data_IF_160218845148
#
_entry.id   IF_160218845148
#
_cell.length_a   1.000
_cell.length_b   1.000
_cell.length_c   1.000
_cell.angle_alpha   90.00
_cell.angle_beta   90.00
_cell.angle_gamma   90.00
#
_symmetry.space_group_name_H-M   'P 1'
#
loop_
_entity.id
_entity.type
_entity.pdbx_description
1 polymer ?
#
# COMPACT_ATOMS: atom_id res chain seq x y z
N UNK A 1 18.01 2.81 -2.13
CA UNK A 1 16.16 2.70 -1.97
C UNK A 1 16.23 3.93 -1.55
N UNK A 2 15.02 4.61 -2.28
CA UNK A 2 14.13 5.65 -1.78
C UNK A 2 13.43 4.93 -1.09
N UNK A 3 13.05 5.93 0.33
CA UNK A 3 12.05 5.35 1.49
C UNK A 3 11.07 4.73 1.05
N UNK A 4 10.04 5.43 -0.44
CA UNK A 4 8.71 4.77 -0.40
C UNK A 4 8.79 3.03 -1.22
N UNK A 5 9.97 2.64 -1.91
CA UNK A 5 10.35 1.52 -2.29
C UNK A 5 10.15 0.59 -1.31
N UNK A 6 9.78 -0.78 -1.38
CA UNK A 6 9.19 -1.87 -0.77
C UNK A 6 9.95 -2.88 -1.60
N UNK A 7 10.41 -4.19 -1.20
CA UNK A 7 10.76 -5.40 -1.61
C UNK A 7 9.77 -6.37 -0.66
N UNK A 8 8.78 -7.20 -0.99
CA UNK A 8 8.53 -8.42 0.04
C UNK A 8 8.72 -9.45 -0.41
N UNK A 9 8.88 -10.54 -0.01
CA UNK A 9 8.68 -11.91 -0.22
C UNK A 9 8.13 -13.28 0.40
N UNK A 10 7.70 -14.04 -0.04
CA UNK A 10 7.27 -15.42 0.70
C UNK A 10 7.91 -16.29 -0.04
N UNK A 11 7.93 -17.48 0.78
CA UNK A 11 8.52 -18.86 -0.09
C UNK A 11 7.00 -19.32 -0.57
N UNK A 12 6.75 -20.15 -1.57
CA UNK A 12 5.90 -20.30 -2.51
C UNK A 12 6.06 -21.97 -2.06
N UNK A 13 7.35 -22.57 -2.38
CA UNK A 13 7.76 -23.81 -1.99
C UNK A 13 9.17 -24.05 -1.51
N UNK A 14 9.50 -24.32 -0.61
CA UNK A 14 11.02 -25.07 -0.11
C UNK A 14 11.34 -26.11 -0.32
N UNK A 15 10.89 -27.28 -1.48
CA UNK A 15 11.59 -28.40 -1.85
C UNK A 15 10.61 -29.48 -1.37
N UNK A 16 10.39 -29.09 -0.10
CA UNK A 16 9.52 -30.19 1.26
C UNK A 16 9.88 -29.72 2.72
N UNK A 17 9.62 -30.46 3.45
CA UNK A 17 9.62 -30.07 4.96
C UNK A 17 10.35 -30.88 5.81
N UNK A 18 10.87 -32.26 5.44
CA UNK A 18 11.82 -33.22 5.85
C UNK A 18 13.35 -31.99 6.43
N UNK A 19 13.86 -32.06 7.23
CA UNK A 19 15.04 -30.93 7.74
C UNK A 19 16.45 -31.77 7.28
N UNK A 20 16.21 -33.27 7.13
CA UNK A 20 17.26 -34.15 7.25
C UNK A 20 17.44 -34.50 5.18
N UNK A 21 17.11 -33.90 4.80
CA UNK A 21 17.13 -34.22 2.87
C UNK A 21 17.10 -32.47 2.34
N UNK A 22 18.50 -32.83 1.62
CA UNK A 22 18.85 -31.64 0.40
C UNK A 22 18.02 -31.32 -0.25
N UNK A 23 17.18 -29.96 -0.07
CA UNK A 23 15.92 -29.79 -1.63
C UNK A 23 16.61 -29.57 -2.89
N UNK A 24 16.16 -29.75 -3.91
CA UNK A 24 16.64 -29.61 -5.10
C UNK A 24 16.00 -29.16 -5.50
N UNK A 25 15.09 -27.70 -4.61
CA UNK A 25 14.77 -26.48 -5.49
C UNK A 25 13.76 -26.04 -4.48
N UNK A 26 13.49 -24.41 -4.53
CA UNK A 26 12.75 -23.61 -4.06
C UNK A 26 12.23 -22.43 -4.74
N UNK A 27 10.94 -22.09 -4.25
CA UNK A 27 10.64 -21.55 -5.34
C UNK A 27 10.39 -20.05 -4.22
N UNK A 28 10.62 -18.64 -4.83
CA UNK A 28 10.08 -17.34 -3.65
C UNK A 28 9.63 -16.60 -4.62
N UNK A 29 8.50 -16.04 -4.09
CA UNK A 29 7.74 -14.81 -4.92
C UNK A 29 8.25 -13.69 -4.09
N UNK A 30 8.38 -12.83 -5.00
CA UNK A 30 8.94 -11.35 -5.10
C UNK A 30 7.98 -10.38 -5.26
N UNK A 31 7.23 -9.18 -4.57
CA UNK A 31 6.70 -8.04 -4.98
C UNK A 31 7.28 -7.30 -4.69
N UNK A 32 7.75 -6.23 -5.76
CA UNK A 32 8.50 -5.28 -6.29
C UNK A 32 7.50 -3.74 -6.16
N UNK A 33 7.36 -3.06 -5.36
CA UNK A 33 6.75 -1.87 -5.23
C UNK A 33 7.54 -0.46 -5.24
N UNK A 34 7.24 0.65 -5.87
CA UNK A 34 8.11 2.27 -6.24
C UNK A 34 6.61 2.86 -6.87
N UNK A 35 6.71 4.27 -6.36
CA UNK A 35 6.00 4.99 -7.08
C UNK A 35 5.99 5.14 -8.40
N UNK A 36 7.24 5.26 -9.11
CA UNK A 36 7.61 5.11 -10.86
C UNK A 36 8.34 3.66 -11.01
N UNK A 37 7.67 3.21 -12.16
CA UNK A 37 7.64 2.04 -13.10
C UNK A 37 8.71 2.29 -13.19
N UNK A 38 9.37 3.25 -13.74
CA UNK A 38 11.06 2.95 -13.74
C UNK A 38 11.87 2.75 -12.78
N UNK A 39 11.89 3.03 -11.32
CA UNK A 39 12.45 2.45 -10.44
C UNK A 39 12.05 1.32 -10.19
N UNK A 40 10.84 0.55 -10.16
CA UNK A 40 10.05 -0.99 -10.18
C UNK A 40 10.93 -1.57 -11.38
N UNK A 41 11.39 -1.38 -12.27
CA UNK A 41 12.02 -1.72 -13.37
C UNK A 41 13.76 -1.89 -13.02
N UNK A 42 14.30 -0.86 -12.23
CA UNK A 42 15.52 -1.12 -11.57
C UNK A 42 15.70 -1.35 -10.46
N UNK A 43 14.89 -1.63 -9.72
CA UNK A 43 14.41 -2.47 -8.71
C UNK A 43 14.31 -3.98 -9.01
N UNK A 44 12.96 -4.20 -9.73
CA UNK A 44 13.59 -5.96 -10.23
C UNK A 44 14.74 -6.49 -10.69
N UNK A 45 15.23 -5.53 -11.49
CA UNK A 45 16.78 -6.35 -12.79
C UNK A 45 17.89 -6.12 -11.29
N UNK A 46 17.52 -5.67 -10.14
CA UNK A 46 18.61 -5.57 -8.76
C UNK A 46 18.18 -7.07 -8.10
N UNK A 47 17.28 -7.10 -7.76
CA UNK A 47 16.65 -8.86 -7.40
C UNK A 47 17.11 -10.15 -8.00
N UNK A 48 16.94 -9.78 -9.61
CA UNK A 48 17.35 -10.86 -10.22
C UNK A 48 18.80 -11.08 -10.53
N UNK A 49 20.03 -9.72 -10.13
CA UNK A 49 21.37 -9.84 -9.84
C UNK A 49 21.54 -10.57 -8.52
N UNK A 50 20.69 -10.22 -7.20
CA UNK A 50 20.86 -11.50 -6.58
C UNK A 50 21.02 -12.47 -6.36
N UNK A 51 19.47 -12.86 -6.94
CA UNK A 51 19.16 -14.53 -7.21
C UNK A 51 20.64 -14.73 -8.25
N UNK A 52 20.56 -14.37 -9.26
CA UNK A 52 21.71 -14.70 -10.41
C UNK A 52 23.26 -15.35 -9.68
N UNK A 53 23.29 -14.15 -8.24
CA UNK A 53 24.38 -14.29 -7.43
C UNK A 53 24.50 -15.54 -6.56
N UNK A 54 23.12 -15.43 -6.27
CA UNK A 54 23.19 -16.54 -5.27
C UNK A 54 22.96 -17.64 -5.66
N UNK A 55 23.05 -18.25 -7.03
CA UNK A 55 23.37 -18.81 -7.94
C UNK A 55 24.49 -19.60 -8.22
N UNK A 56 25.08 -18.32 -8.62
CA UNK A 56 26.80 -18.87 -8.91
C UNK A 56 27.34 -19.13 -7.22
N UNK A 57 27.00 -18.84 -6.07
CA UNK A 57 27.70 -18.95 -5.02
C UNK A 57 27.53 -20.36 -4.63
N UNK A 58 26.14 -21.10 -4.83
CA UNK A 58 25.59 -22.27 -4.37
C UNK A 58 25.64 -23.12 -5.49
N UNK A 59 26.52 -23.09 -6.81
CA UNK A 59 26.64 -23.77 -7.84
C UNK A 59 25.16 -24.45 -8.10
N UNK A 60 24.30 -23.25 -8.33
CA UNK A 60 22.79 -23.67 -8.69
C UNK A 60 22.33 -23.09 -9.53
N UNK A 61 21.09 -23.50 -10.38
CA UNK A 61 20.54 -22.52 -11.49
C UNK A 61 19.36 -21.58 -10.96
N UNK A 62 18.82 -20.39 -11.42
CA UNK A 62 17.93 -19.67 -11.56
C UNK A 62 16.69 -19.47 -12.24
N UNK A 63 15.94 -19.44 -12.36
CA UNK A 63 14.66 -18.73 -13.17
C UNK A 63 13.81 -18.21 -12.88
N UNK A 64 13.28 -16.87 -13.34
CA UNK A 64 12.32 -15.97 -13.00
C UNK A 64 11.45 -15.59 -13.83
N UNK A 65 10.34 -15.60 -13.55
CA UNK A 65 9.19 -15.72 -14.17
C UNK A 65 8.46 -14.05 -13.70
N UNK A 66 8.25 -13.38 -14.64
CA UNK A 66 6.95 -12.12 -14.31
C UNK A 66 6.19 -12.43 -14.40
N UNK A 67 5.25 -12.75 -13.24
CA UNK A 67 3.94 -13.15 -13.42
C UNK A 67 2.64 -12.24 -13.55
N UNK A 68 3.44 -10.71 -13.03
CA UNK A 68 2.21 -9.47 -13.21
C UNK A 68 2.83 -8.04 -12.72
N UNK A 69 2.49 -7.15 -13.55
CA UNK A 69 3.13 -5.96 -13.26
C UNK A 69 2.38 -5.33 -13.74
N UNK A 70 2.30 -3.79 -13.24
CA UNK A 70 1.52 -2.85 -13.18
C UNK A 70 2.06 -1.14 -13.24
N UNK A 71 2.24 -0.17 -13.87
CA UNK A 71 1.85 0.97 -13.90
C UNK A 71 1.49 1.74 -12.98
N UNK A 72 1.92 3.07 -12.61
CA UNK A 72 1.38 4.28 -12.11
C UNK A 72 0.12 4.48 -12.16
N UNK A 73 -0.99 4.75 -11.44
CA UNK A 73 -2.28 5.20 -11.66
C UNK A 73 -2.29 6.25 -12.66
N UNK A 74 -3.30 6.35 -13.21
CA UNK A 74 -3.27 7.54 -14.36
C UNK A 74 -5.14 8.05 -13.79
N UNK A 75 -4.72 9.15 -13.36
CA UNK A 75 -6.07 9.59 -12.57
C UNK A 75 -7.06 9.94 -13.90
N UNK A 76 -8.38 10.06 -13.77
CA UNK A 76 -9.94 10.24 -14.51
C UNK A 76 -10.03 11.30 -14.14
N UNK A 77 -10.10 12.63 -14.10
CA UNK A 77 -10.99 13.69 -13.25
C UNK A 77 -12.39 13.52 -13.74
N UNK A 78 -12.93 13.18 -14.98
CA UNK A 78 -14.16 13.34 -14.61
C UNK A 78 -14.84 12.57 -14.61
N UNK A 79 -14.24 10.88 -14.77
CA UNK A 79 -14.91 10.11 -13.38
C UNK A 79 -14.72 10.05 -12.19
N UNK A 80 -14.00 10.65 -12.09
CA UNK A 80 -13.49 11.08 -10.18
C UNK A 80 -15.02 12.18 -10.13
N UNK A 81 -14.96 13.11 -10.99
CA UNK A 81 -15.98 14.32 -10.38
C UNK A 81 -17.62 13.42 -10.44
N UNK A 82 -17.84 12.24 -11.31
CA UNK A 82 -19.29 11.76 -11.44
C UNK A 82 -18.92 11.00 -10.12
N UNK A 83 -17.75 9.97 -9.64
CA UNK A 83 -18.11 9.23 -8.31
C UNK A 83 -18.00 10.21 -7.22
N UNK A 84 -18.25 11.14 -7.60
CA UNK A 84 -17.67 12.31 -5.75
C UNK A 84 -19.71 12.52 -6.02
N UNK A 85 -20.13 12.88 -7.21
CA UNK A 85 -21.58 13.49 -7.27
C UNK A 85 -22.21 12.46 -6.71
N UNK A 86 -22.16 10.73 -7.23
CA UNK A 86 -22.67 9.71 -7.15
C UNK A 86 -22.19 9.49 -5.59
N UNK A 87 -21.62 9.74 -4.74
CA UNK A 87 -21.22 9.38 -3.40
C UNK A 87 -21.84 10.48 -2.91
N UNK A 88 -21.91 11.48 -3.00
CA UNK A 88 -22.99 12.54 -2.37
C UNK A 88 -24.29 12.35 -2.47
N UNK A 89 -24.73 11.97 -3.66
CA UNK A 89 -26.48 11.65 -3.22
C UNK A 89 -26.23 9.75 -2.49
N UNK A 90 -25.50 9.13 -2.52
CA UNK A 90 -25.80 7.83 -1.71
C UNK A 90 -25.66 8.03 -0.33
N UNK A 91 -24.89 9.28 -0.13
CA UNK A 91 -24.16 9.41 1.24
C UNK A 91 -23.22 8.48 1.80
N UNK A 92 -23.45 9.23 3.16
CA UNK A 92 -22.06 7.87 4.05
C UNK A 92 -22.92 7.16 4.84
N UNK A 93 -22.39 5.64 4.80
CA UNK A 93 -23.29 4.63 5.69
C UNK A 93 -23.38 5.60 7.23
N UNK A 94 -24.53 4.99 7.74
CA UNK A 94 -25.05 5.36 9.08
C UNK A 94 -24.51 4.17 9.60
N UNK A 95 -23.59 4.56 10.90
CA UNK A 95 -23.01 3.63 12.10
C UNK A 95 -23.73 3.83 13.06
N UNK A 96 -24.15 3.08 13.91
CA UNK A 96 -24.93 2.88 14.93
C UNK A 96 -24.01 2.98 16.33
N UNK A 97 -24.76 2.92 17.21
CA UNK A 97 -23.94 2.74 19.04
C UNK A 97 -22.61 1.36 18.76
N UNK A 98 -23.20 0.50 18.34
CA UNK A 98 -22.91 -1.34 18.50
C UNK A 98 -21.63 -0.84 17.28
N UNK A 99 -20.97 -0.32 16.17
CA UNK A 99 -20.79 0.26 15.27
C UNK A 99 -19.05 0.69 15.92
N UNK A 100 -19.71 2.12 16.90
CA UNK A 100 -18.52 2.54 17.44
C UNK A 100 -18.18 2.19 18.50
N UNK A 101 -18.75 1.30 19.09
CA UNK A 101 -18.15 0.22 20.35
C UNK A 101 -16.98 -0.57 19.87
N UNK A 102 -17.00 -1.27 18.65
CA UNK A 102 -16.76 -2.13 18.26
C UNK A 102 -15.39 -1.52 17.29
N UNK A 103 -15.57 -0.08 16.84
CA UNK A 103 -14.19 0.49 16.40
C UNK A 103 -13.29 1.01 17.39
N UNK A 104 -13.55 1.27 18.77
CA UNK A 104 -13.07 1.70 19.65
C UNK A 104 -12.22 0.24 20.43
N UNK A 105 -13.22 -0.78 20.46
CA UNK A 105 -12.08 -2.08 20.57
C UNK A 105 -10.60 -2.20 19.53
N UNK A 106 -11.25 -2.06 18.50
CA UNK A 106 -10.20 -2.21 17.65
C UNK A 106 -8.95 -1.22 18.29
N UNK A 107 -9.21 -0.10 18.00
CA UNK A 107 -8.66 0.95 18.54
C UNK A 107 -7.41 0.85 19.66
N UNK A 108 -8.28 -0.02 20.58
CA UNK A 108 -7.73 -0.69 21.69
C UNK A 108 -6.91 -2.00 22.02
N UNK A 109 -6.70 -2.28 20.83
CA UNK A 109 -5.74 -3.40 20.10
C UNK A 109 -4.53 -2.53 20.18
N UNK A 110 -4.25 -1.09 19.53
CA UNK A 110 -3.06 -0.77 18.93
C UNK A 110 -2.18 0.23 20.34
N UNK A 111 -0.77 0.18 20.57
CA UNK A 111 -0.22 1.00 20.93
C UNK A 111 -1.32 2.47 21.25
N UNK A 112 -0.91 3.47 21.91
CA UNK A 112 -1.30 4.58 22.43
C UNK A 112 0.04 5.80 21.15
N UNK A 113 1.13 5.17 21.37
CA UNK A 113 1.85 6.07 20.48
C UNK A 113 1.59 5.35 18.70
N UNK A 114 1.53 4.28 18.52
CA UNK A 114 0.95 3.90 17.04
C UNK A 114 -0.43 4.75 16.65
N UNK A 115 -1.78 5.13 17.83
CA UNK A 115 -2.35 6.02 17.14
C UNK A 115 -2.15 7.65 17.33
N UNK A 116 -1.21 7.86 18.37
CA UNK A 116 -0.46 9.68 18.26
C UNK A 116 0.10 10.00 16.59
N UNK A 117 0.91 9.07 16.18
CA UNK A 117 1.95 9.13 15.00
C UNK A 117 0.58 9.07 13.94
N UNK A 118 -0.51 8.19 13.87
CA UNK A 118 -1.25 8.07 12.63
C UNK A 118 -2.26 9.34 12.83
N UNK A 119 -2.51 10.22 13.93
CA UNK A 119 -3.44 11.32 14.00
C UNK A 119 -1.78 12.43 13.27
N UNK A 120 -0.83 12.88 13.82
CA UNK A 120 0.43 13.54 13.17
C UNK A 120 0.40 13.17 11.65
N UNK A 121 0.68 12.13 11.21
CA UNK A 121 0.46 11.90 9.75
C UNK A 121 -0.67 12.11 8.90
N UNK A 122 -1.82 11.99 9.32
CA UNK A 122 -3.11 12.68 8.97
C UNK A 122 -3.11 14.38 9.09
N UNK A 123 -2.37 15.44 10.17
CA UNK A 123 -2.55 16.65 10.49
C UNK A 123 -1.49 16.57 9.67
N UNK A 124 -0.48 16.24 8.61
CA UNK A 124 0.61 16.81 8.60
C UNK A 124 0.55 16.13 6.74
N UNK A 125 -0.32 15.66 6.29
CA UNK A 125 -1.00 15.17 5.26
C UNK A 125 -1.98 15.93 4.49
N UNK A 126 -2.93 16.31 5.30
CA UNK A 126 -4.03 16.76 4.74
C UNK A 126 -4.88 18.22 5.85
N UNK A 127 -4.20 18.70 7.09
CA UNK A 127 -4.39 19.61 7.73
C UNK A 127 -5.09 19.25 8.82
N UNK A 128 -5.36 19.83 9.80
CA UNK A 128 -5.90 19.77 10.94
C UNK A 128 -7.25 19.66 10.96
N UNK A 129 -7.96 20.55 9.83
CA UNK A 129 -9.51 20.36 9.51
C UNK A 129 -10.44 19.08 9.32
N UNK A 130 -9.29 17.95 8.61
CA UNK A 130 -9.20 16.39 8.34
C UNK A 130 -10.30 15.75 9.82
N UNK A 131 -9.23 15.74 11.09
CA UNK A 131 -9.27 15.86 12.15
C UNK A 131 -10.44 15.93 12.78
N UNK A 132 -11.01 17.54 12.46
CA UNK A 132 -12.49 17.99 13.07
C UNK A 132 -13.62 17.42 12.26
N UNK A 133 -13.35 17.44 11.18
CA UNK A 133 -14.85 16.61 10.73
C UNK A 133 -15.46 15.86 10.20
N UNK A 134 -15.18 14.66 11.43
CA UNK A 134 -15.93 13.70 12.26
C UNK A 134 -17.05 14.28 12.84
N UNK A 135 -16.72 15.40 13.90
CA UNK A 135 -18.06 15.93 14.32
C UNK A 135 -18.91 16.58 13.62
N UNK A 136 -18.88 16.86 12.50
CA UNK A 136 -20.32 17.32 11.71
C UNK A 136 -20.74 16.56 10.34
N UNK A 137 -20.63 15.31 10.24
CA UNK A 137 -20.94 14.34 9.08
C UNK A 137 -22.40 14.62 9.15
N UNK A 138 -23.33 15.09 10.00
CA UNK A 138 -24.71 15.11 10.11
C UNK A 138 -25.33 16.87 9.50
N UNK A 139 -24.77 16.89 8.32
CA UNK A 139 -25.00 18.47 7.77
C UNK A 139 -24.04 18.70 6.40
N UNK A 140 -24.01 18.48 5.38
CA UNK A 140 -23.17 19.20 4.27
C UNK A 140 -22.16 19.01 3.85
N UNK A 141 -21.66 17.79 3.10
CA UNK A 141 -19.75 17.76 2.79
C UNK A 141 -19.86 18.91 1.53
N UNK A 142 -19.18 20.32 2.15
CA UNK A 142 -19.26 20.99 0.87
C UNK A 142 -17.76 20.94 0.91
N UNK A 143 -17.57 20.62 -0.47
CA UNK A 143 -16.30 20.67 -1.30
C UNK A 143 -15.92 21.65 -1.49
N UNK A 144 -14.34 21.61 -0.65
CA UNK A 144 -13.45 22.78 -0.81
C UNK A 144 -12.72 22.39 -1.78
N UNK A 145 -12.98 22.87 -2.85
CA UNK A 145 -12.13 22.59 -4.36
C UNK A 145 -10.23 23.53 -3.77
N UNK A 146 -9.78 22.96 -2.93
CA UNK A 146 -8.26 23.27 -2.90
C UNK A 146 -7.68 22.98 -4.29
N UNK A 147 -7.58 23.94 -5.09
CA UNK A 147 -6.53 23.48 -6.13
C UNK A 147 -5.55 23.05 -6.12
N UNK A 148 -5.49 22.20 -6.81
CA UNK A 148 -4.29 20.97 -7.41
C UNK A 148 -3.14 22.67 -7.88
N UNK A 149 -2.12 22.98 -7.49
CA UNK A 149 -1.22 23.61 -7.73
C UNK A 149 -0.39 22.61 -8.64
N UNK A 150 -0.60 23.47 -9.82
CA UNK A 150 0.36 23.05 -11.33
C UNK A 150 1.84 22.46 -10.66
N UNK A 151 1.93 21.29 -10.89
CA UNK A 151 3.42 20.47 -10.75
C UNK A 151 3.99 19.82 -9.80
N UNK A 152 3.27 19.46 -9.00
CA UNK A 152 4.15 18.73 -7.62
C UNK A 152 2.64 17.27 -7.69
N UNK A 153 3.36 16.23 -8.56
CA UNK A 153 3.27 15.11 -8.27
C UNK A 153 4.10 14.20 -7.00
N UNK A 154 3.96 14.29 -6.00
CA UNK A 154 4.42 13.31 -4.89
C UNK A 154 3.68 11.81 -4.82
#
# INVERSE_FOLDING_TARGET
MIPEARIHYAYIDAGGTAPNVVQDHATIRYEVRSPWVYQVKELFERVKNVARGASIMTDTTFECELSMAFTEYLPNNALAAVADECLQEVGAPKWDDADYRMAKEFLNTYPATTLENIKSQIIETYGEDRLVRRKSLSGNCATTRRGMRDGQYY
#
